data_IF_390733968405
#
_entry.id   IF_390733968405
#
_cell.length_a   1.000
_cell.length_b   1.000
_cell.length_c   1.000
_cell.angle_alpha   90.00
_cell.angle_beta   90.00
_cell.angle_gamma   90.00
#
_symmetry.space_group_name_H-M   'P 1'
#
loop_
_entity.id
_entity.type
_entity.pdbx_description
1 polymer ?
#
# COMPACT_ATOMS: atom_id res chain seq x y z
N UNK A 1 -1.81 -29.32 14.23
CA UNK A 1 -3.09 -28.51 14.87
C UNK A 1 -3.99 -28.53 14.00
N UNK A 2 -4.81 -29.57 14.27
CA UNK A 2 -6.64 -29.24 12.84
C UNK A 2 -6.99 -28.15 13.28
N UNK A 3 -6.84 -27.38 11.78
CA UNK A 3 -8.01 -26.38 11.45
C UNK A 3 -9.29 -26.75 11.46
N UNK A 4 -10.16 -26.47 12.28
CA UNK A 4 -11.68 -26.45 12.58
C UNK A 4 -12.31 -26.15 11.02
N UNK A 5 -13.05 -27.42 10.53
CA UNK A 5 -14.20 -26.74 8.92
C UNK A 5 -14.86 -25.93 9.06
N UNK A 6 -14.85 -24.95 10.21
CA UNK A 6 -16.06 -24.07 10.17
C UNK A 6 -14.92 -22.49 9.55
N UNK A 7 -13.82 -22.40 9.61
CA UNK A 7 -13.10 -21.21 8.50
C UNK A 7 -12.97 -21.41 7.19
N UNK A 8 -13.70 -22.43 6.67
CA UNK A 8 -12.95 -22.72 5.20
C UNK A 8 -15.02 -21.62 4.57
N UNK A 9 -15.79 -22.18 5.65
CA UNK A 9 -17.39 -21.83 5.26
C UNK A 9 -17.20 -20.28 5.58
N UNK A 10 -16.58 -19.28 5.38
CA UNK A 10 -17.17 -17.30 5.42
C UNK A 10 -15.99 -17.50 4.31
N UNK A 11 -15.21 -17.91 3.90
CA UNK A 11 -14.18 -17.34 2.65
C UNK A 11 -15.19 -17.94 1.76
N UNK A 12 -15.81 -18.91 1.42
CA UNK A 12 -16.61 -19.57 0.54
C UNK A 12 -17.82 -18.53 0.21
N UNK A 13 -18.30 -17.74 1.18
CA UNK A 13 -19.56 -16.73 0.76
C UNK A 13 -19.21 -15.37 0.15
N UNK A 14 -17.99 -14.96 0.41
CA UNK A 14 -17.19 -13.71 -0.34
C UNK A 14 -16.93 -14.23 -1.34
N UNK A 15 -15.68 -15.56 -1.71
CA UNK A 15 -15.56 -16.14 -2.99
C UNK A 15 -17.17 -16.08 -3.94
N UNK A 16 -17.80 -16.79 -3.18
CA UNK A 16 -19.06 -16.95 -4.23
C UNK A 16 -19.87 -15.93 -4.50
N UNK A 17 -19.65 -14.84 -3.89
CA UNK A 17 -20.30 -13.57 -4.25
C UNK A 17 -19.69 -12.79 -5.48
N UNK A 18 -18.28 -13.24 -5.64
CA UNK A 18 -17.27 -12.77 -6.92
C UNK A 18 -17.56 -13.74 -7.71
N UNK A 19 -17.82 -14.77 -7.60
CA UNK A 19 -18.25 -16.17 -8.78
C UNK A 19 -19.50 -16.15 -9.42
N UNK A 20 -20.81 -15.52 -8.63
CA UNK A 20 -21.95 -15.23 -9.77
C UNK A 20 -21.73 -13.79 -10.64
N UNK A 21 -20.68 -13.47 -10.49
CA UNK A 21 -20.66 -12.40 -11.68
C UNK A 21 -20.09 -12.90 -12.84
N UNK A 22 -19.28 -14.46 -12.44
CA UNK A 22 -18.40 -15.14 -13.46
C UNK A 22 -19.13 -15.55 -14.43
N UNK A 23 -19.64 -16.70 -13.02
CA UNK A 23 -20.84 -18.60 -13.71
C UNK A 23 -21.36 -17.19 -15.06
N UNK A 24 -22.08 -15.96 -14.63
CA UNK A 24 -23.15 -15.32 -15.38
C UNK A 24 -22.54 -15.39 -16.51
N UNK A 25 -21.60 -14.53 -17.03
CA UNK A 25 -21.25 -14.40 -17.83
C UNK A 25 -20.51 -15.60 -19.00
N UNK A 26 -20.14 -16.98 -18.20
CA UNK A 26 -19.51 -18.24 -18.59
C UNK A 26 -20.21 -19.36 -18.74
N UNK A 27 -21.71 -18.92 -18.66
CA UNK A 27 -23.00 -19.70 -19.23
C UNK A 27 -23.35 -19.86 -20.64
N UNK A 28 -21.76 -19.66 -21.49
CA UNK A 28 -22.01 -20.21 -23.05
C UNK A 28 -21.46 -21.20 -23.27
N UNK A 29 -22.30 -22.36 -23.55
CA UNK A 29 -22.40 -23.95 -23.69
C UNK A 29 -20.43 -23.88 -24.21
N UNK A 30 -19.70 -24.78 -24.36
CA UNK A 30 -18.87 -25.58 -24.88
C UNK A 30 -18.11 -26.35 -24.87
N UNK A 31 -18.65 -27.62 -26.04
CA UNK A 31 -18.40 -28.72 -26.41
C UNK A 31 -17.37 -28.19 -27.54
N UNK A 32 -16.90 -28.76 -27.09
CA UNK A 32 -15.42 -28.71 -28.53
C UNK A 32 -15.54 -27.51 -30.04
N UNK A 33 -14.31 -26.59 -29.71
CA UNK A 33 -13.33 -26.26 -30.83
C UNK A 33 -12.35 -25.59 -30.20
N UNK A 34 -11.61 -24.95 -31.15
CA UNK A 34 -10.10 -24.26 -31.31
C UNK A 34 -9.32 -23.07 -30.80
N UNK A 35 -8.79 -23.01 -29.98
CA UNK A 35 -8.11 -21.80 -29.48
C UNK A 35 -7.97 -20.36 -29.56
N UNK A 36 -8.35 -20.20 -31.34
CA UNK A 36 -8.06 -18.93 -31.84
C UNK A 36 -9.40 -17.95 -31.54
N UNK A 37 -10.94 -18.90 -31.15
CA UNK A 37 -12.36 -17.93 -31.64
C UNK A 37 -12.35 -17.34 -30.30
N UNK A 38 -11.84 -17.78 -28.91
CA UNK A 38 -12.10 -17.10 -27.72
C UNK A 38 -11.57 -16.08 -27.66
N UNK A 39 -10.29 -15.77 -28.20
CA UNK A 39 -9.68 -15.18 -27.96
C UNK A 39 -9.95 -13.69 -28.73
N UNK A 40 -10.90 -13.92 -30.04
CA UNK A 40 -11.40 -13.22 -31.00
C UNK A 40 -12.91 -12.86 -30.16
N UNK A 41 -13.39 -13.59 -29.28
CA UNK A 41 -14.85 -13.16 -28.96
C UNK A 41 -14.62 -12.67 -27.57
N UNK A 42 -13.29 -12.89 -26.85
CA UNK A 42 -13.03 -11.71 -25.94
C UNK A 42 -13.02 -10.31 -26.27
N UNK A 43 -12.11 -10.15 -27.07
CA UNK A 43 -11.74 -8.95 -27.72
C UNK A 43 -13.02 -8.15 -28.74
N UNK A 44 -13.88 -9.05 -29.37
CA UNK A 44 -14.99 -8.23 -29.61
C UNK A 44 -16.18 -8.35 -28.84
N UNK A 45 -15.94 -8.87 -27.38
CA UNK A 45 -16.54 -8.97 -26.16
C UNK A 45 -16.48 -7.79 -25.41
N UNK A 46 -14.75 -7.38 -25.40
CA UNK A 46 -14.35 -6.19 -25.29
C UNK A 46 -14.55 -4.72 -26.17
N UNK A 47 -14.69 -4.99 -27.17
CA UNK A 47 -14.83 -4.45 -28.06
C UNK A 47 -16.29 -3.52 -28.24
N UNK A 48 -17.20 -4.79 -28.21
CA UNK A 48 -19.12 -4.35 -27.90
C UNK A 48 -19.07 -3.58 -26.78
N UNK A 49 -18.52 -4.33 -25.52
CA UNK A 49 -18.93 -3.67 -24.45
C UNK A 49 -18.53 -1.73 -24.33
N UNK A 50 -16.78 -1.72 -25.30
CA UNK A 50 -16.61 -0.71 -25.25
C UNK A 50 -17.46 0.19 -26.23
N UNK A 51 -18.39 -0.31 -27.32
CA UNK A 51 -19.02 0.59 -28.16
C UNK A 51 -20.65 0.59 -27.58
N UNK A 52 -20.95 -0.29 -26.60
CA UNK A 52 -22.24 0.42 -26.14
C UNK A 52 -22.36 1.04 -24.36
N UNK A 53 -21.35 0.90 -24.20
CA UNK A 53 -20.91 2.61 -23.14
C UNK A 53 -20.67 3.85 -23.67
N UNK A 54 -19.73 3.99 -25.16
CA UNK A 54 -19.51 4.86 -25.31
C UNK A 54 -20.96 5.51 -26.36
N UNK A 55 -21.76 4.54 -26.21
CA UNK A 55 -23.60 4.86 -27.17
C UNK A 55 -24.35 5.38 -25.73
N UNK A 56 -24.28 4.48 -24.10
CA UNK A 56 -24.68 5.23 -22.88
C UNK A 56 -24.31 6.61 -22.46
N UNK A 57 -22.78 6.76 -23.24
CA UNK A 57 -22.29 8.08 -22.93
C UNK A 57 -22.87 9.56 -24.02
N UNK A 58 -23.20 8.79 -24.79
CA UNK A 58 -23.68 10.27 -25.72
C UNK A 58 -25.39 10.18 -26.06
N UNK A 59 -25.73 8.98 -25.04
CA UNK A 59 -27.72 9.36 -24.93
C UNK A 59 -28.31 9.90 -23.84
N UNK A 60 -27.62 10.02 -22.74
CA UNK A 60 -28.04 10.89 -21.48
C UNK A 60 -27.48 12.37 -21.13
N UNK A 61 -28.18 13.30 -22.15
CA UNK A 61 -28.08 14.69 -21.66
C UNK A 61 -28.25 14.79 -19.81
N UNK A 62 -27.14 15.34 -19.59
CA UNK A 62 -27.38 15.41 -18.05
C UNK A 62 -27.44 14.31 -16.87
N UNK A 63 -25.91 14.04 -16.78
CA UNK A 63 -25.47 13.43 -15.41
C UNK A 63 -24.04 14.37 -15.38
N UNK A 64 -24.34 14.57 -13.63
CA UNK A 64 -23.28 15.47 -12.91
C UNK A 64 -22.44 14.57 -12.91
N UNK A 65 -21.13 14.80 -13.46
CA UNK A 65 -19.79 14.31 -13.18
C UNK A 65 -19.90 13.63 -11.78
N UNK A 66 -20.15 11.77 -11.83
CA UNK A 66 -20.01 10.63 -11.29
C UNK A 66 -18.50 10.52 -11.52
N UNK A 67 -17.34 11.14 -10.92
CA UNK A 67 -16.06 10.79 -11.07
C UNK A 67 -15.86 9.30 -10.04
N UNK A 68 -16.22 8.33 -10.77
CA UNK A 68 -16.31 7.02 -9.94
C UNK A 68 -15.64 5.98 -10.22
N UNK A 69 -15.11 5.93 -11.94
CA UNK A 69 -14.28 4.90 -12.73
C UNK A 69 -12.66 5.32 -12.79
N UNK A 70 -11.66 5.14 -12.12
CA UNK A 70 -10.49 5.53 -12.97
C UNK A 70 -10.84 4.93 -13.91
N UNK A 71 -10.19 5.60 -15.32
CA UNK A 71 -10.37 5.17 -16.53
C UNK A 71 -9.53 3.87 -16.81
N UNK A 72 -8.61 3.85 -15.72
CA UNK A 72 -7.74 3.19 -15.54
C UNK A 72 -7.33 2.08 -16.01
N UNK A 73 -8.36 1.02 -14.74
CA UNK A 73 -8.11 -0.50 -15.05
C UNK A 73 -9.89 -1.04 -15.55
N UNK A 74 -10.07 -0.01 -16.08
CA UNK A 74 -11.26 -0.46 -16.69
C UNK A 74 -11.77 -1.68 -17.53
N UNK A 75 -10.55 -2.62 -17.84
CA UNK A 75 -10.51 -3.82 -18.02
C UNK A 75 -10.33 -5.39 -17.24
N UNK A 76 -9.93 -4.61 -15.68
CA UNK A 76 -9.57 -5.26 -14.53
C UNK A 76 -8.06 -6.43 -15.10
N UNK A 77 -7.10 -5.98 -15.89
CA UNK A 77 -6.46 -6.91 -16.77
C UNK A 77 -5.43 -7.82 -16.07
N UNK A 78 -5.23 -7.05 -14.89
CA UNK A 78 -4.49 -7.61 -13.27
C UNK A 78 -4.98 -9.33 -13.24
N UNK A 79 -6.42 -9.22 -12.91
CA UNK A 79 -6.79 -10.65 -12.93
C UNK A 79 -7.09 -11.63 -13.64
N UNK A 80 -6.47 -11.24 -15.08
CA UNK A 80 -6.39 -11.39 -16.31
C UNK A 80 -5.29 -11.81 -16.58
N UNK A 81 -4.39 -11.64 -15.67
CA UNK A 81 -2.64 -11.51 -16.14
C UNK A 81 -2.31 -12.82 -15.55
N UNK A 82 -2.94 -13.65 -14.13
CA UNK A 82 -2.80 -15.04 -13.91
C UNK A 82 -3.30 -15.08 -14.68
N UNK A 83 -4.38 -15.38 -15.33
CA UNK A 83 -4.63 -16.37 -16.52
C UNK A 83 -3.83 -16.66 -17.85
N UNK A 84 -3.11 -15.07 -18.26
CA UNK A 84 -2.69 -15.06 -19.31
C UNK A 84 -0.92 -15.65 -18.84
N UNK A 85 -0.59 -15.92 -17.86
CA UNK A 85 0.53 -16.64 -17.38
C UNK A 85 0.38 -18.04 -16.77
N UNK A 86 -0.56 -18.54 -16.82
CA UNK A 86 -1.01 -19.61 -16.26
C UNK A 86 -1.69 -20.94 -17.72
N UNK A 87 -2.04 -19.53 -18.34
CA UNK A 87 -3.06 -20.47 -19.80
C UNK A 87 -2.71 -20.30 -21.04
N UNK A 88 -1.19 -19.96 -21.15
CA UNK A 88 -1.07 -19.97 -22.25
C UNK A 88 -1.18 -19.06 -23.11
N UNK A 89 -1.44 -17.63 -23.26
CA UNK A 89 -1.60 -16.54 -24.47
C UNK A 89 -0.58 -16.45 -24.93
N UNK A 90 -0.50 -16.35 -26.26
CA UNK A 90 0.59 -16.17 -26.56
C UNK A 90 2.29 -14.80 -26.55
N UNK A 91 2.99 -15.26 -25.81
CA UNK A 91 3.48 -14.53 -24.89
C UNK A 91 4.21 -13.20 -26.25
N UNK A 92 4.13 -13.59 -27.47
CA UNK A 92 4.32 -12.54 -28.78
C UNK A 92 3.45 -11.68 -28.85
N UNK A 93 2.64 -11.50 -28.31
CA UNK A 93 1.66 -10.71 -28.20
C UNK A 93 1.42 -9.33 -27.05
N UNK A 94 2.70 -9.66 -25.74
CA UNK A 94 2.75 -8.69 -25.50
C UNK A 94 4.48 -8.45 -24.73
N UNK A 95 5.51 -9.11 -25.45
CA UNK A 95 6.68 -9.43 -25.71
C UNK A 95 6.96 -8.10 -25.14
N UNK A 96 6.92 -6.99 -26.23
CA UNK A 96 7.25 -5.85 -26.14
C UNK A 96 6.83 -4.87 -24.94
N UNK A 97 6.18 -5.48 -24.61
CA UNK A 97 5.62 -4.72 -23.23
C UNK A 97 5.85 -5.09 -21.62
N UNK A 98 6.44 -6.36 -21.81
CA UNK A 98 7.38 -7.01 -20.71
C UNK A 98 9.05 -6.55 -20.91
N UNK A 99 9.09 -6.02 -22.60
CA UNK A 99 10.46 -5.89 -22.61
C UNK A 99 10.63 -4.02 -22.44
N UNK A 100 9.57 -3.42 -22.40
CA UNK A 100 9.34 -2.20 -22.10
C UNK A 100 9.65 -2.15 -20.59
N UNK A 101 8.98 -2.84 -19.83
CA UNK A 101 8.94 -2.68 -18.29
C UNK A 101 10.22 -3.23 -17.74
N UNK A 102 10.93 -4.23 -18.19
CA UNK A 102 11.84 -4.26 -17.93
C UNK A 102 13.33 -3.70 -18.09
N UNK A 103 13.21 -2.46 -19.16
CA UNK A 103 13.90 -1.67 -19.33
C UNK A 103 13.70 -0.81 -18.25
N UNK A 104 12.50 -0.06 -17.99
CA UNK A 104 12.06 0.45 -16.84
C UNK A 104 12.52 0.16 -15.56
N UNK A 105 12.62 -1.04 -15.15
CA UNK A 105 13.43 -1.51 -14.15
C UNK A 105 14.81 -1.23 -14.06
N UNK A 106 15.22 -1.86 -14.84
CA UNK A 106 16.70 -1.82 -15.08
C UNK A 106 16.98 -0.14 -15.24
N UNK A 107 16.52 0.78 -15.75
CA UNK A 107 17.24 2.08 -16.02
C UNK A 107 16.87 2.85 -14.68
N UNK A 108 15.98 2.25 -13.80
CA UNK A 108 15.68 2.78 -12.31
C UNK A 108 17.06 2.34 -10.88
N UNK A 109 16.84 0.98 -11.33
CA UNK A 109 18.17 0.13 -10.78
C UNK A 109 19.84 1.29 -11.41
N UNK A 110 19.98 1.17 -12.15
CA UNK A 110 21.05 1.95 -12.60
C UNK A 110 21.33 3.32 -12.13
N UNK A 111 20.11 4.23 -12.37
CA UNK A 111 19.94 5.72 -11.81
C UNK A 111 20.14 5.57 -10.43
N UNK A 112 19.48 4.52 -9.09
CA UNK A 112 19.53 4.57 -8.09
C UNK A 112 21.00 3.76 -7.58
N UNK A 113 21.54 3.32 -8.51
CA UNK A 113 23.07 2.77 -8.52
C UNK A 113 24.23 3.79 -8.59
N UNK A 114 23.83 4.70 -9.45
CA UNK A 114 24.85 5.57 -8.95
C UNK A 114 24.55 6.52 -7.64
N UNK A 115 23.13 6.81 -7.82
CA UNK A 115 23.20 7.90 -6.52
C UNK A 115 23.67 6.87 -5.11
N UNK A 116 23.42 5.94 -4.87
CA UNK A 116 23.67 4.94 -3.91
C UNK A 116 25.44 4.79 -3.83
N UNK A 117 26.26 4.98 -5.19
CA UNK A 117 27.67 4.75 -4.47
C UNK A 117 28.32 5.88 -4.49
N UNK A 118 27.71 6.79 -3.84
CA UNK A 118 27.80 8.46 -3.36
C UNK A 118 27.83 8.64 -2.47
N UNK A 119 26.72 7.57 -1.82
CA UNK A 119 26.62 7.38 0.05
C UNK A 119 27.05 6.38 0.71
N UNK A 120 27.25 6.82 1.77
CA UNK A 120 27.97 6.08 2.39
C UNK A 120 27.31 4.40 2.92
N UNK A 121 27.54 3.34 2.84
CA UNK A 121 26.76 2.17 3.23
C UNK A 121 25.94 2.19 4.69
N UNK A 122 24.91 2.25 4.37
CA UNK A 122 23.91 2.13 5.60
C UNK A 122 23.87 1.12 6.76
N UNK A 123 23.75 1.17 8.04
CA UNK A 123 24.13 0.09 9.19
C UNK A 123 23.20 -1.01 8.56
N UNK A 124 22.10 -1.04 8.16
CA UNK A 124 21.21 -2.14 7.81
C UNK A 124 21.86 -3.23 6.51
N UNK A 125 21.90 -2.42 5.48
CA UNK A 125 23.01 -2.83 4.44
C UNK A 125 24.33 -3.35 4.99
N UNK A 126 24.93 -2.59 5.79
CA UNK A 126 26.23 -2.83 6.07
C UNK A 126 26.23 -4.31 7.12
N UNK A 127 24.59 -4.50 8.03
CA UNK A 127 24.55 -6.30 8.68
C UNK A 127 24.51 -7.13 7.41
N UNK A 128 23.41 -6.75 6.42
CA UNK A 128 23.51 -7.61 5.56
C UNK A 128 24.77 -8.18 4.89
N UNK A 129 25.22 -7.29 4.14
CA UNK A 129 26.61 -7.64 3.34
C UNK A 129 27.58 -8.38 4.16
N UNK A 130 28.48 -7.73 5.14
CA UNK A 130 28.77 -8.85 6.31
C UNK A 130 28.91 -10.11 6.75
N UNK A 131 27.50 -10.38 6.93
CA UNK A 131 27.08 -11.58 7.39
C UNK A 131 26.19 -12.37 6.14
N UNK A 132 26.39 -11.74 4.87
CA UNK A 132 25.36 -12.85 3.31
C UNK A 132 25.46 -14.18 3.48
N UNK A 133 27.26 -14.56 3.97
CA UNK A 133 27.09 -16.25 3.81
C UNK A 133 26.54 -17.32 5.29
N UNK A 134 26.11 -16.48 6.29
CA UNK A 134 25.44 -17.00 7.15
C UNK A 134 23.86 -16.46 7.63
N UNK A 135 23.38 -15.17 7.09
CA UNK A 135 22.36 -14.84 6.73
C UNK A 135 21.53 -15.73 5.54
N UNK A 136 20.14 -16.29 5.66
CA UNK A 136 19.10 -16.46 5.09
C UNK A 136 18.69 -15.99 5.02
N UNK A 137 18.14 -15.84 3.66
CA UNK A 137 16.66 -14.54 3.16
C UNK A 137 15.93 -15.83 2.93
N UNK A 138 14.66 -15.86 3.13
CA UNK A 138 13.54 -16.65 3.13
C UNK A 138 12.11 -15.86 2.64
N UNK A 139 11.52 -16.05 1.67
CA UNK A 139 10.43 -15.07 1.37
C UNK A 139 8.88 -15.71 2.38
N UNK A 140 7.94 -14.89 2.62
CA UNK A 140 7.19 -14.70 3.36
C UNK A 140 6.16 -14.85 2.56
N UNK A 141 4.96 -16.04 2.54
CA UNK A 141 4.15 -16.17 1.76
C UNK A 141 3.27 -15.86 2.00
N UNK A 142 2.66 -15.01 2.65
CA UNK A 142 1.54 -14.06 2.80
C UNK A 142 1.37 -11.96 2.34
N UNK A 143 0.59 -11.55 2.14
CA UNK A 143 0.80 -10.64 2.01
C UNK A 143 0.02 -10.14 0.24
N UNK A 144 0.40 -8.97 -0.58
CA UNK A 144 0.02 -9.06 -1.80
C UNK A 144 1.13 -9.11 -2.29
N UNK A 145 2.11 -8.25 -1.92
CA UNK A 145 3.65 -8.12 -2.26
C UNK A 145 4.44 -9.31 -2.14
N UNK A 146 5.81 -9.06 -2.49
CA UNK A 146 6.85 -10.21 -2.19
C UNK A 146 7.44 -9.10 -1.32
N UNK A 147 7.40 -9.96 -0.42
CA UNK A 147 8.38 -10.07 1.04
C UNK A 147 9.58 -10.76 1.77
N UNK A 148 10.63 -10.41 1.59
CA UNK A 148 11.47 -11.37 2.65
C UNK A 148 11.85 -10.89 3.44
N UNK A 149 12.03 -12.17 4.51
CA UNK A 149 12.72 -11.95 5.87
C UNK A 149 14.45 -12.47 5.64
N UNK A 150 15.10 -11.98 6.22
CA UNK A 150 16.28 -12.19 6.87
C UNK A 150 16.81 -12.69 8.03
N UNK A 151 16.88 -13.76 8.16
CA UNK A 151 17.16 -14.60 9.56
C UNK A 151 18.54 -14.70 9.65
N UNK A 152 19.01 -15.09 10.74
CA UNK A 152 20.16 -15.65 11.14
C UNK A 152 20.28 -17.54 11.23
N UNK A 153 21.21 -17.82 12.17
CA UNK A 153 21.69 -19.32 11.53
C UNK A 153 20.65 -19.99 13.17
N UNK A 154 20.39 -19.22 13.68
CA UNK A 154 19.15 -19.84 14.57
C UNK A 154 17.67 -19.60 14.08
N UNK A 155 17.33 -19.13 12.87
CA UNK A 155 16.38 -18.96 12.26
C UNK A 155 15.52 -17.75 12.70
N UNK A 156 16.38 -16.76 13.65
CA UNK A 156 15.89 -15.47 13.97
C UNK A 156 15.71 -14.35 13.14
N UNK A 157 14.63 -13.61 13.28
CA UNK A 157 14.38 -12.48 11.82
C UNK A 157 15.55 -11.50 12.37
N UNK A 158 15.90 -10.76 11.72
CA UNK A 158 16.80 -9.50 11.49
C UNK A 158 16.38 -8.42 10.79
N UNK A 159 15.78 -8.75 9.97
CA UNK A 159 15.88 -7.75 8.65
C UNK A 159 14.60 -7.59 7.94
N UNK A 160 13.67 -6.86 7.04
CA UNK A 160 13.02 -7.59 5.76
C UNK A 160 13.02 -6.50 4.33
N UNK A 161 13.45 -7.50 3.91
CA UNK A 161 13.56 -6.45 2.62
C UNK A 161 12.60 -7.01 1.38
N UNK A 162 11.91 -6.03 0.91
CA UNK A 162 10.99 -6.07 0.12
C UNK A 162 11.18 -5.24 -1.66
N UNK A 163 11.83 -6.23 -2.45
CA UNK A 163 12.39 -5.23 -3.77
C UNK A 163 10.92 -5.20 -4.55
N UNK A 164 11.53 -4.04 -4.93
CA UNK A 164 10.75 -2.70 -5.95
C UNK A 164 9.76 -3.07 -6.63
N UNK A 165 10.41 -4.68 -7.78
CA UNK A 165 9.77 -4.74 -9.27
C UNK A 165 8.70 -5.89 -8.69
N UNK A 166 8.24 -6.10 -7.51
CA UNK A 166 7.92 -7.51 -6.72
C UNK A 166 6.58 -6.97 -5.89
N UNK A 167 6.61 -5.64 -6.08
CA UNK A 167 5.47 -5.44 -4.97
C UNK A 167 3.94 -5.57 -5.58
N UNK A 168 2.56 -5.29 -5.27
CA UNK A 168 1.47 -5.38 -6.08
C UNK A 168 1.56 -4.75 -6.98
N UNK A 169 1.02 -5.15 -8.28
CA UNK A 169 1.00 -4.55 -9.19
C UNK A 169 2.18 -4.30 -10.15
N UNK A 170 3.39 -4.97 -9.86
CA UNK A 170 4.75 -4.39 -10.48
C UNK A 170 4.76 -5.88 -11.38
N UNK A 171 5.78 -6.08 -12.29
CA UNK A 171 6.12 -7.18 -13.50
C UNK A 171 6.40 -8.68 -12.86
N UNK A 172 7.12 -8.32 -11.65
CA UNK A 172 8.17 -9.17 -11.01
C UNK A 172 7.45 -9.94 -9.48
N UNK A 173 5.80 -9.40 -9.68
CA UNK A 173 5.17 -9.67 -8.64
C UNK A 173 4.63 -11.63 -8.95
N UNK A 174 4.82 -12.15 -7.65
CA UNK A 174 4.78 -13.81 -7.45
C UNK A 174 4.07 -14.12 -7.59
N UNK A 175 2.69 -13.23 -6.85
CA UNK A 175 1.05 -13.61 -7.38
C UNK A 175 0.27 -13.22 -8.18
N UNK A 176 1.06 -12.84 -9.08
CA UNK A 176 0.80 -12.80 -10.61
C UNK A 176 -0.15 -11.09 -10.75
N UNK A 177 -0.28 -10.31 -9.56
CA UNK A 177 -1.16 -8.72 -9.94
C UNK A 177 -0.76 -8.01 -10.96
N UNK A 178 0.29 -8.13 -10.92
CA UNK A 178 1.24 -7.18 -12.05
C UNK A 178 1.39 -7.35 -13.32
N UNK A 179 0.59 -6.18 -14.28
CA UNK A 179 0.03 -6.58 -15.63
C UNK A 179 1.42 -5.35 -16.51
N UNK A 180 1.66 -6.36 -17.52
CA UNK A 180 2.69 -5.19 -18.14
C UNK A 180 2.50 -4.12 -18.83
N UNK A 181 1.13 -3.38 -19.07
CA UNK A 181 0.31 -3.33 -20.02
C UNK A 181 0.18 -1.49 -18.94
N UNK A 182 0.51 -1.47 -17.65
CA UNK A 182 -0.09 -0.76 -16.91
C UNK A 182 0.77 0.62 -17.51
N UNK A 183 0.41 1.46 -18.07
CA UNK A 183 1.44 2.75 -18.71
C UNK A 183 1.11 3.96 -18.08
N UNK A 184 1.82 4.58 -17.24
CA UNK A 184 1.97 5.81 -16.86
C UNK A 184 1.03 6.60 -16.17
N UNK A 185 0.10 6.34 -16.30
CA UNK A 185 -1.10 7.12 -15.48
C UNK A 185 -1.65 5.75 -14.38
N UNK A 186 -1.22 5.16 -14.03
CA UNK A 186 -1.69 4.48 -12.91
C UNK A 186 -0.77 3.99 -11.67
N UNK A 187 -1.64 4.51 -10.58
CA UNK A 187 -0.46 4.48 -9.55
C UNK A 187 -1.38 2.96 -8.80
N UNK A 188 -0.52 2.32 -8.06
CA UNK A 188 -1.05 1.41 -6.85
C UNK A 188 -2.23 2.30 -6.01
N UNK A 189 -3.28 2.06 -6.06
CA UNK A 189 -4.32 2.44 -5.49
C UNK A 189 -4.42 4.42 -5.37
N UNK A 190 -4.93 5.06 -6.12
CA UNK A 190 -4.98 6.37 -6.36
C UNK A 190 -3.97 7.14 -6.06
N UNK A 191 -2.93 7.29 -7.07
CA UNK A 191 -2.26 8.31 -7.42
C UNK A 191 -0.63 7.77 -6.26
N UNK A 192 -0.28 6.85 -6.51
CA UNK A 192 0.70 6.00 -5.88
C UNK A 192 1.62 5.36 -7.17
N UNK A 193 3.26 6.03 -7.87
CA UNK A 193 3.28 5.66 -8.39
C UNK A 193 4.01 4.20 -8.49
N UNK A 194 4.03 3.45 -9.33
CA UNK A 194 4.59 1.83 -9.57
C UNK A 194 5.70 1.92 -9.18
N UNK A 195 6.59 0.70 -8.62
CA UNK A 195 8.12 0.80 -8.52
C UNK A 195 8.80 2.10 -7.69
N UNK A 196 8.05 2.42 -6.82
CA UNK A 196 8.28 3.87 -5.80
C UNK A 196 8.17 3.15 -4.78
N UNK A 197 7.92 2.09 -4.06
CA UNK A 197 7.78 1.91 -2.00
C UNK A 197 9.43 1.95 -1.65
N UNK A 198 10.19 2.21 -2.72
CA UNK A 198 11.55 1.78 -1.66
C UNK A 198 11.47 3.43 -0.81
N UNK A 199 11.24 4.06 -1.62
CA UNK A 199 11.82 5.58 -1.67
C UNK A 199 11.10 6.61 -0.62
N UNK A 200 9.16 5.66 -0.62
CA UNK A 200 7.85 5.91 0.45
C UNK A 200 8.71 5.17 1.45
N UNK A 201 8.97 3.53 1.42
CA UNK A 201 9.28 3.02 2.63
C UNK A 201 10.27 3.82 3.70
N UNK A 202 11.36 4.80 2.97
CA UNK A 202 12.86 5.98 3.21
C UNK A 202 11.94 7.08 3.89
N UNK A 203 11.27 7.46 2.92
CA UNK A 203 10.62 8.88 3.29
C UNK A 203 10.19 9.00 4.54
N UNK A 204 9.07 7.70 4.75
CA UNK A 204 8.36 7.62 6.32
C UNK A 204 9.23 7.31 7.28
N UNK A 205 10.73 7.12 6.80
CA UNK A 205 11.68 6.67 8.36
C UNK A 205 12.17 8.43 8.46
N UNK A 206 12.42 8.87 7.10
CA UNK A 206 13.19 9.82 7.36
C UNK A 206 12.40 11.00 7.95
N UNK A 207 10.98 11.12 7.43
CA UNK A 207 10.11 12.08 7.87
C UNK A 207 9.92 11.86 9.17
N UNK A 208 9.76 10.55 10.15
CA UNK A 208 9.12 10.10 11.63
C UNK A 208 10.54 11.22 12.52
N UNK A 209 12.09 11.04 11.79
CA UNK A 209 13.10 11.75 12.55
C UNK A 209 12.42 13.03 12.40
N UNK A 210 12.32 13.89 11.30
CA UNK A 210 12.27 15.25 11.06
C UNK A 210 11.23 15.64 12.28
N UNK A 211 9.93 14.78 11.99
CA UNK A 211 9.06 15.08 13.18
C UNK A 211 9.25 14.82 14.39
N UNK A 212 10.19 14.57 15.12
CA UNK A 212 10.91 13.98 16.51
C UNK A 212 9.38 13.02 17.06
N UNK A 213 9.57 11.86 15.98
CA UNK A 213 8.84 10.91 16.66
C UNK A 213 8.83 9.43 15.92
N UNK A 214 10.24 9.36 16.59
CA UNK A 214 11.39 8.08 16.07
C UNK A 214 10.84 7.05 16.90
N UNK A 215 10.61 5.88 16.32
CA UNK A 215 10.28 4.88 16.88
C UNK A 215 8.59 4.64 16.01
N UNK A 216 7.94 5.21 15.85
CA UNK A 216 6.56 5.03 15.40
C UNK A 216 6.80 4.32 14.16
N UNK A 217 7.99 4.15 13.23
CA UNK A 217 7.96 3.04 11.81
C UNK A 217 9.49 3.23 11.91
N UNK A 218 9.68 1.18 11.61
CA UNK A 218 11.29 1.08 11.92
C UNK A 218 12.22 2.22 11.17
N UNK A 219 13.24 1.66 11.18
CA UNK A 219 14.80 2.17 10.55
C UNK A 219 14.47 0.99 9.07
N UNK A 220 14.76 2.26 8.24
CA UNK A 220 14.52 1.79 6.93
C UNK A 220 15.78 2.52 5.50
N UNK A 221 16.31 2.09 4.83
CA UNK A 221 17.01 2.22 3.62
C UNK A 221 17.17 1.72 2.54
N UNK A 222 17.16 2.05 1.59
CA UNK A 222 17.06 1.78 0.36
C UNK A 222 18.78 0.73 -0.32
N UNK A 223 18.77 0.00 -1.21
CA UNK A 223 20.33 -1.06 -1.21
C UNK A 223 19.66 -1.48 -2.67
N UNK A 224 20.77 -2.57 -3.08
CA UNK A 224 20.92 -3.17 -4.74
C UNK A 224 20.75 -4.33 -4.18
N UNK A 225 20.42 -5.70 -4.34
CA UNK A 225 21.15 -6.76 -3.49
C UNK A 225 20.53 -7.65 -4.45
N UNK A 226 21.77 -9.01 -4.41
CA UNK A 226 21.47 -9.98 -5.29
C UNK A 226 21.19 -11.31 -4.53
N UNK A 227 20.34 -11.62 -4.96
CA UNK A 227 19.53 -13.29 -4.60
C UNK A 227 19.16 -14.05 -5.33
N UNK A 228 19.44 -15.53 -5.06
CA UNK A 228 18.93 -16.61 -5.77
C UNK A 228 17.31 -16.48 -5.76
N UNK A 229 16.85 -15.92 -4.64
CA UNK A 229 15.51 -16.33 -4.20
C UNK A 229 14.37 -15.18 -4.49
N UNK A 230 15.25 -13.76 -4.90
CA UNK A 230 13.98 -12.96 -5.19
C UNK A 230 13.48 -14.16 -6.86
N UNK A 231 12.22 -13.42 -6.79
CA UNK A 231 11.13 -13.60 -8.04
C UNK A 231 11.14 -13.09 -9.08
N UNK A 232 11.51 -13.26 -10.63
CA UNK A 232 11.19 -13.28 -11.53
C UNK A 232 10.49 -13.98 -12.35
N UNK A 233 9.77 -13.01 -13.36
CA UNK A 233 8.45 -13.49 -14.19
C UNK A 233 8.85 -14.99 -14.90
N UNK A 234 10.24 -15.02 -15.19
CA UNK A 234 10.92 -15.85 -16.37
C UNK A 234 10.50 -17.88 -14.98
N UNK A 235 10.10 -17.52 -13.76
CA UNK A 235 10.36 -18.78 -12.81
C UNK A 235 8.82 -19.33 -12.94
N UNK A 236 8.33 -18.78 -13.66
CA UNK A 236 6.66 -19.07 -13.52
C UNK A 236 5.96 -19.11 -15.34
N UNK A 237 6.68 -18.99 -16.35
CA UNK A 237 6.12 -19.03 -17.30
C UNK A 237 6.52 -20.27 -17.97
N UNK A 238 6.05 -21.24 -19.06
CA UNK A 238 6.33 -22.49 -19.32
C UNK A 238 7.77 -22.13 -20.13
N UNK A 239 8.33 -23.32 -20.40
CA UNK A 239 9.22 -23.66 -21.27
C UNK A 239 9.20 -23.30 -22.41
N UNK A 240 8.27 -23.19 -22.58
CA UNK A 240 8.54 -23.04 -24.50
C UNK A 240 8.47 -21.45 -24.71
N UNK A 241 8.03 -20.84 -23.60
CA UNK A 241 7.67 -19.22 -24.12
C UNK A 241 8.88 -18.99 -22.84
N UNK A 242 9.91 -19.68 -22.22
CA UNK A 242 11.09 -19.01 -21.56
C UNK A 242 11.73 -18.32 -22.82
N UNK A 243 11.98 -19.38 -24.13
CA UNK A 243 13.32 -19.13 -24.36
C UNK A 243 12.62 -17.53 -25.42
N UNK A 244 11.72 -17.03 -25.56
CA UNK A 244 11.14 -15.68 -26.16
C UNK A 244 11.22 -14.76 -25.02
N UNK A 245 11.16 -15.35 -23.56
CA UNK A 245 11.70 -13.96 -22.81
C UNK A 245 12.97 -13.56 -22.18
N UNK A 246 13.61 -14.95 -22.80
CA UNK A 246 14.90 -14.84 -22.81
C UNK A 246 16.10 -13.99 -23.83
N UNK A 247 14.91 -14.03 -24.93
CA UNK A 247 15.26 -12.78 -26.13
C UNK A 247 15.43 -11.56 -25.42
N UNK A 248 14.58 -11.11 -24.82
CA UNK A 248 14.27 -9.81 -24.24
C UNK A 248 15.17 -9.60 -23.14
N UNK A 249 15.88 -10.22 -22.17
CA UNK A 249 16.79 -10.18 -21.10
C UNK A 249 16.55 -11.41 -20.30
N UNK A 250 17.73 -11.85 -19.84
CA UNK A 250 17.96 -12.49 -18.19
C UNK A 250 17.02 -12.53 -17.28
N UNK A 251 16.87 -13.50 -16.69
CA UNK A 251 16.76 -13.16 -15.07
C UNK A 251 17.04 -11.99 -14.40
N UNK A 252 16.37 -11.76 -13.53
CA UNK A 252 16.59 -10.48 -12.60
C UNK A 252 17.06 -10.88 -11.27
N UNK A 253 17.80 -11.29 -10.88
CA UNK A 253 18.61 -11.67 -9.87
C UNK A 253 18.93 -10.34 -8.55
N UNK A 254 19.31 -9.64 -9.47
CA UNK A 254 19.62 -8.34 -8.42
C UNK A 254 18.71 -7.28 -8.35
N UNK A 255 18.29 -6.42 -7.56
CA UNK A 255 17.02 -6.03 -6.81
C UNK A 255 17.40 -4.93 -6.11
N UNK A 256 16.93 -3.52 -7.18
CA UNK A 256 16.60 -2.30 -5.78
C UNK A 256 15.40 -2.92 -4.73
N UNK A 257 16.10 -2.76 -3.75
CA UNK A 257 15.58 -3.23 -2.35
C UNK A 257 14.55 -1.87 -1.56
N UNK A 258 13.55 -1.97 -0.62
CA UNK A 258 14.17 -1.47 0.85
C UNK A 258 14.31 -2.45 1.64
N UNK A 259 15.32 -1.99 2.67
CA UNK A 259 15.51 -2.96 3.98
C UNK A 259 15.22 -2.18 5.23
N UNK A 260 14.10 -2.96 5.79
CA UNK A 260 13.86 -2.33 7.26
C UNK A 260 14.33 -3.26 7.94
N UNK A 261 14.41 -2.67 9.49
CA UNK A 261 14.78 -3.19 10.60
C UNK A 261 13.50 -4.18 11.23
N UNK A 262 14.07 -5.13 11.76
CA UNK A 262 12.78 -6.49 11.67
C UNK A 262 12.63 -5.56 13.78
N UNK A 263 11.11 -5.85 13.76
CA UNK A 263 10.93 -5.20 15.02
C UNK A 263 10.62 -6.42 15.82
N UNK A 264 11.34 -7.45 17.00
CA UNK A 264 10.82 -8.12 17.79
C UNK A 264 10.11 -8.07 18.84
N UNK A 265 9.47 -9.25 18.96
CA UNK A 265 8.03 -9.35 20.42
C UNK A 265 7.07 -8.60 19.98
N UNK A 266 6.92 -8.70 18.55
CA UNK A 266 5.31 -8.07 18.37
C UNK A 266 4.68 -8.80 17.28
N UNK A 267 3.19 -8.41 17.46
CA UNK A 267 2.38 -8.93 16.95
C UNK A 267 1.80 -8.06 16.14
N UNK A 268 0.70 -8.31 14.66
CA UNK A 268 0.29 -7.40 14.17
C UNK A 268 -1.06 -6.75 15.23
N UNK A 269 -1.57 -5.53 15.06
CA UNK A 269 -3.14 -5.15 15.85
C UNK A 269 -3.97 -5.57 15.53
N UNK A 270 -4.57 -6.03 14.17
CA UNK A 270 -5.57 -6.96 13.90
C UNK A 270 -5.74 -8.27 14.49
N UNK A 271 -4.37 -8.96 15.06
CA UNK A 271 -4.11 -10.22 15.91
C UNK A 271 -4.62 -9.78 17.16
N UNK A 272 -4.11 -8.69 17.39
CA UNK A 272 -4.57 -8.02 18.87
C UNK A 272 -5.95 -7.91 19.34
N UNK A 273 -6.47 -7.18 18.51
CA UNK A 273 -8.12 -6.53 18.09
C UNK A 273 -8.93 -7.78 17.92
N UNK A 274 -8.86 -9.32 17.80
CA UNK A 274 -9.42 -10.22 17.34
C UNK A 274 -9.29 -11.00 18.67
N UNK A 275 -8.03 -10.74 19.49
CA UNK A 275 -7.80 -11.50 20.86
C UNK A 275 -8.94 -10.78 21.68
N UNK A 276 -9.04 -9.30 21.89
CA UNK A 276 -9.42 -8.49 22.89
C UNK A 276 -11.48 -8.85 22.30
N UNK A 277 -12.11 -8.80 21.26
CA UNK A 277 -12.67 -9.09 20.98
C UNK A 277 -13.59 -10.78 21.42
N UNK A 278 -12.35 -12.07 21.27
CA UNK A 278 -12.65 -13.27 21.88
C UNK A 278 -12.80 -13.09 23.32
N UNK A 279 -12.70 -11.96 24.09
CA UNK A 279 -12.64 -11.85 25.66
C UNK A 279 -14.15 -11.05 25.68
N UNK A 280 -14.59 -10.54 24.74
CA UNK A 280 -16.06 -10.10 24.58
C UNK A 280 -15.72 -8.50 25.28
N UNK A 281 -14.23 -8.15 25.09
CA UNK A 281 -13.70 -6.58 25.57
C UNK A 281 -13.13 -6.08 24.45
N UNK A 282 -14.38 -5.39 23.50
CA UNK A 282 -14.08 -5.10 22.09
C UNK A 282 -13.84 -3.15 22.17
N UNK A 283 -13.75 -2.59 23.38
CA UNK A 283 -13.69 -1.13 23.60
C UNK A 283 -12.33 -1.81 24.59
N UNK A 284 -12.27 -2.60 25.61
CA UNK A 284 -10.87 -2.54 26.10
C UNK A 284 -9.25 -2.33 25.76
N UNK A 285 -9.27 -2.49 24.67
CA UNK A 285 -7.95 -1.88 24.06
C UNK A 285 -7.73 -0.93 23.33
N UNK A 286 -8.57 0.19 23.89
CA UNK A 286 -8.56 1.53 23.36
C UNK A 286 -8.03 2.00 24.81
N UNK A 287 -8.34 1.20 25.96
CA UNK A 287 -7.66 2.29 27.42
C UNK A 287 -6.75 2.14 27.71
N UNK A 288 -5.99 1.12 26.83
CA UNK A 288 -4.46 0.72 27.30
C UNK A 288 -3.59 1.35 25.83
N UNK A 289 -4.06 1.72 24.99
CA UNK A 289 -3.55 2.47 23.65
C UNK A 289 -2.84 3.44 24.35
N UNK A 290 -1.28 4.10 24.01
CA UNK A 290 -1.00 5.11 24.25
C UNK A 290 -1.07 6.16 23.58
N UNK A 291 -1.99 7.32 24.30
CA UNK A 291 -1.94 8.58 23.38
C UNK A 291 -0.91 9.20 23.16
N UNK A 292 0.37 9.51 23.76
CA UNK A 292 1.19 10.20 22.71
C UNK A 292 1.30 9.67 21.22
N UNK A 293 1.45 7.97 21.50
CA UNK A 293 1.90 7.55 20.16
C UNK A 293 0.48 7.32 19.49
N UNK A 294 -0.40 7.28 19.79
CA UNK A 294 -1.52 7.55 18.65
C UNK A 294 -1.60 8.80 17.96
N UNK A 295 -1.16 10.10 18.95
CA UNK A 295 -0.93 11.00 18.29
C UNK A 295 -0.21 11.23 16.92
N UNK A 296 1.27 10.75 17.90
CA UNK A 296 2.33 10.75 16.77
C UNK A 296 2.49 10.24 16.14
N UNK A 297 1.32 8.55 15.61
CA UNK A 297 0.94 8.02 14.48
C UNK A 297 -0.16 8.76 13.74
N UNK A 298 -0.68 9.00 14.05
CA UNK A 298 -1.93 10.17 13.36
C UNK A 298 -1.16 11.19 12.45
N UNK A 299 0.09 11.93 12.78
CA UNK A 299 1.05 12.76 12.29
C UNK A 299 1.82 12.18 11.30
N UNK A 300 2.43 11.26 11.56
CA UNK A 300 2.99 10.54 10.38
C UNK A 300 1.83 10.02 9.32
N UNK A 301 0.47 9.62 9.40
CA UNK A 301 -0.13 9.06 8.63
C UNK A 301 -0.94 10.51 7.84
N UNK A 302 -0.91 11.05 8.29
CA UNK A 302 -1.30 12.19 7.49
C UNK A 302 -0.31 13.46 7.03
N UNK A 303 0.88 13.38 7.11
CA UNK A 303 2.13 13.74 6.67
C UNK A 303 2.20 13.07 5.37
N UNK A 304 2.57 11.42 5.89
CA UNK A 304 2.83 10.97 4.56
C UNK A 304 1.14 10.23 3.54
N UNK A 305 -0.28 10.59 4.07
CA UNK A 305 -1.10 9.99 3.31
C UNK A 305 -0.81 8.61 3.00
N UNK A 306 -0.67 8.26 3.65
CA UNK A 306 -0.71 6.47 3.84
C UNK A 306 -2.12 6.04 3.18
N UNK A 307 -2.15 5.21 2.26
CA UNK A 307 -3.66 4.94 1.67
C UNK A 307 -3.83 3.68 1.83
N UNK A 308 -3.15 2.88 2.73
CA UNK A 308 -2.80 1.21 3.03
C UNK A 308 -2.70 1.11 4.69
N UNK A 309 -3.36 2.54 5.39
CA UNK A 309 -3.21 2.40 7.16
C UNK A 309 -4.18 1.71 7.30
N UNK A 310 -4.81 0.15 7.41
CA UNK A 310 -5.09 -0.77 7.82
C UNK A 310 -4.64 -1.19 8.94
N UNK A 311 -5.61 -2.41 9.94
CA UNK A 311 -4.98 -2.46 11.39
C UNK A 311 -3.59 -3.55 10.99
N UNK A 312 -3.78 -4.63 10.03
CA UNK A 312 -2.84 -5.17 9.99
C UNK A 312 -1.38 -4.50 10.04
N UNK A 313 -1.28 -3.80 8.96
CA UNK A 313 0.04 -2.56 8.68
C UNK A 313 0.45 -1.44 10.16
N UNK A 314 -0.05 -2.21 11.12
CA UNK A 314 0.51 -1.94 12.67
C UNK A 314 0.90 -2.97 13.43
N UNK A 315 1.93 -2.88 13.60
CA UNK A 315 2.58 -3.79 15.14
C UNK A 315 2.77 -3.43 16.46
N UNK A 316 1.87 -4.48 17.11
CA UNK A 316 1.98 -3.95 18.67
C UNK A 316 2.92 -4.23 19.64
N UNK A 317 3.56 -3.52 20.30
CA UNK A 317 4.15 -3.50 21.58
C UNK A 317 3.92 -3.19 22.76
N UNK A 318 3.90 -4.23 23.66
CA UNK A 318 3.19 -3.97 24.77
C UNK A 318 4.61 -3.56 26.12
N UNK A 319 4.04 -2.77 26.78
CA UNK A 319 4.98 -1.85 27.66
C UNK A 319 3.97 -1.93 28.87
N UNK A 320 4.85 -2.66 30.06
CA UNK A 320 4.13 -3.48 31.30
C UNK A 320 5.60 -2.65 32.39
N UNK A 321 4.67 -1.64 33.05
CA UNK A 321 4.80 -0.69 34.30
C UNK A 321 5.56 -1.28 35.27
N UNK A 322 6.69 -1.44 35.56
CA UNK A 322 7.35 -2.85 36.67
C UNK A 322 6.99 -2.47 38.11
N UNK A 323 5.99 -1.92 38.69
CA UNK A 323 5.69 -1.25 40.03
C UNK A 323 4.17 -1.54 39.93
N UNK A 324 3.41 -0.58 38.80
CA UNK A 324 2.31 -1.45 38.73
C UNK A 324 1.38 -2.25 38.38
N UNK A 325 2.29 -3.06 37.08
CA UNK A 325 2.01 -3.43 36.46
C UNK A 325 1.01 -3.53 35.11
N UNK A 326 0.79 -2.40 35.24
CA UNK A 326 0.01 -1.54 34.17
C UNK A 326 0.30 -1.89 32.67
N UNK A 327 -0.47 -2.26 32.34
CA UNK A 327 0.16 -2.58 30.60
C UNK A 327 -0.25 -1.33 29.75
N UNK A 328 0.91 -0.38 28.66
CA UNK A 328 0.21 0.04 27.77
C UNK A 328 0.68 -0.49 26.37
N UNK A 329 -0.03 -0.23 25.21
CA UNK A 329 0.31 -0.84 24.38
C UNK A 329 0.55 0.47 23.41
N UNK A 330 2.01 0.29 22.62
CA UNK A 330 2.43 1.46 21.31
C UNK A 330 2.18 0.35 20.50
N UNK A 331 1.36 1.00 18.87
CA UNK A 331 1.41 0.93 17.81
C UNK A 331 2.83 1.05 17.13
N UNK A 332 3.33 0.81 16.20
CA UNK A 332 4.79 0.82 15.31
C UNK A 332 3.91 1.02 13.67
N UNK A 333 3.50 1.68 12.79
CA UNK A 333 3.50 1.65 11.16
C UNK A 333 4.56 1.04 10.65
N UNK A 334 3.71 -0.12 10.02
CA UNK A 334 5.16 -1.27 8.92
C UNK A 334 4.69 -0.53 7.37
N UNK A 335 4.60 -1.00 6.77
CA UNK A 335 4.24 -1.46 5.20
C UNK A 335 3.72 0.04 5.05
N UNK A 336 4.78 0.57 4.65
CA UNK A 336 4.44 2.29 3.68
C UNK A 336 4.68 2.65 2.38
N UNK A 337 4.70 1.17 1.21
CA UNK A 337 4.74 1.71 -0.02
C UNK A 337 3.80 2.51 -0.96
N UNK A 338 2.46 2.41 -0.04
CA UNK A 338 1.15 3.62 -0.11
C UNK A 338 1.39 4.84 0.15
N UNK A 339 2.44 5.67 0.55
CA UNK A 339 2.44 6.54 1.22
C UNK A 339 2.69 7.66 0.04
N UNK A 340 2.80 8.95 0.39
CA UNK A 340 3.22 10.26 -0.91
C UNK A 340 2.27 10.19 -1.73
N UNK A 341 0.99 9.51 -2.01
CA UNK A 341 0.32 10.12 -3.74
C UNK A 341 0.95 11.26 -4.13
N UNK A 342 0.36 11.21 -5.72
CA UNK A 342 0.69 12.52 -6.33
C UNK A 342 -0.33 13.40 -6.23
N UNK A 343 -1.77 12.95 -5.84
CA UNK A 343 -2.69 13.65 -5.15
C UNK A 343 -2.84 13.09 -3.91
N UNK A 344 -4.10 14.39 -3.20
CA UNK A 344 -4.37 13.99 -2.11
C UNK A 344 -5.83 13.71 -2.15
N UNK A 345 -5.96 11.74 -2.75
CA UNK A 345 -7.15 11.75 -2.91
C UNK A 345 -6.79 9.97 -2.17
N UNK A 346 -7.61 10.05 -1.17
CA UNK A 346 -8.13 8.32 -0.82
C UNK A 346 -7.35 7.87 0.45
N UNK A 347 -7.19 8.77 0.97
CA UNK A 347 -6.67 8.61 2.60
C UNK A 347 -7.72 7.16 2.98
N UNK A 348 -6.66 6.60 3.78
CA UNK A 348 -7.38 5.55 4.22
C UNK A 348 -6.45 5.44 5.60
N UNK A 349 -6.97 5.80 6.52
CA UNK A 349 -6.16 5.58 8.17
C UNK A 349 -7.20 5.10 8.80
N UNK A 350 -6.90 3.90 9.33
CA UNK A 350 -7.90 2.83 10.60
C UNK A 350 -7.75 3.09 11.32
N UNK A 351 -6.65 4.15 12.07
CA UNK A 351 -6.97 4.98 13.38
C UNK A 351 -8.27 5.69 13.65
N UNK A 352 -8.86 6.54 12.60
CA UNK A 352 -10.27 7.27 12.11
C UNK A 352 -11.06 6.30 13.15
N UNK A 353 -11.48 4.99 13.31
CA UNK A 353 -12.24 4.23 13.94
C UNK A 353 -12.39 4.31 15.36
N UNK A 354 -11.32 4.59 15.87
CA UNK A 354 -11.20 4.93 17.49
C UNK A 354 -11.86 5.48 17.66
N UNK A 355 -13.19 5.93 17.99
CA UNK A 355 -13.32 6.86 18.56
C UNK A 355 -13.17 7.32 20.08
N UNK A 356 -12.03 6.96 20.53
CA UNK A 356 -10.97 7.18 21.32
C UNK A 356 -10.68 8.94 22.08
N UNK A 357 -10.65 9.47 20.58
CA UNK A 357 -10.39 10.98 20.69
C UNK A 357 -11.09 12.20 20.12
N UNK A 358 -12.18 12.31 20.75
CA UNK A 358 -13.22 13.25 19.80
C UNK A 358 -12.31 14.98 21.10
N UNK A 359 -11.69 14.07 21.93
CA UNK A 359 -10.72 15.32 22.99
C UNK A 359 -10.07 15.63 21.82
N UNK A 360 -9.20 17.29 22.23
CA UNK A 360 -8.64 18.26 21.46
C UNK A 360 -7.45 17.69 21.94
N UNK A 361 -6.29 17.75 20.39
CA UNK A 361 -5.27 17.39 20.55
C UNK A 361 -4.63 18.11 21.17
N UNK A 362 -3.52 17.60 21.83
CA UNK A 362 -2.23 18.20 23.16
C UNK A 362 -1.59 19.37 22.22
N UNK A 363 -1.21 19.83 23.14
CA UNK A 363 -0.37 20.97 23.24
C UNK A 363 1.27 20.57 22.74
N UNK A 364 2.03 19.42 22.90
CA UNK A 364 3.02 18.45 22.76
C UNK A 364 2.79 18.30 20.78
N UNK A 365 1.80 17.43 20.71
CA UNK A 365 0.81 17.37 19.26
C UNK A 365 0.92 19.31 18.63
N UNK A 366 0.36 19.70 19.22
CA UNK A 366 0.15 21.07 18.17
C UNK A 366 1.67 21.63 17.78
N UNK A 367 2.14 21.86 19.09
CA UNK A 367 3.84 22.36 18.84
C UNK A 367 4.94 21.79 17.65
N UNK A 368 4.49 20.24 17.74
CA UNK A 368 5.29 19.34 16.58
C UNK A 368 4.88 19.78 15.02
N UNK A 369 3.74 19.77 15.10
CA UNK A 369 3.25 20.17 13.74
C UNK A 369 3.17 21.77 13.43
N UNK A 370 3.51 22.80 14.74
CA UNK A 370 3.60 24.18 14.04
C UNK A 370 5.04 24.41 13.76
N UNK A 371 5.99 23.26 14.43
CA UNK A 371 7.44 23.54 14.02
C UNK A 371 7.99 23.15 13.29
N UNK A 372 7.66 21.86 12.65
CA UNK A 372 8.00 21.25 11.56
C UNK A 372 8.17 22.33 10.00
N UNK A 373 9.08 21.77 9.78
CA UNK A 373 9.62 22.29 8.14
C UNK A 373 9.32 21.50 7.30
N UNK A 374 8.24 21.84 5.92
CA UNK A 374 7.84 21.30 5.60
C UNK A 374 8.96 21.27 4.03
N UNK A 375 9.32 21.93 4.05
CA UNK A 375 10.89 22.55 3.08
C UNK A 375 12.25 21.41 3.50
N UNK A 376 11.89 20.96 4.74
CA UNK A 376 13.08 19.88 4.75
C UNK A 376 12.94 18.69 3.93
N UNK A 377 11.90 18.30 4.24
CA UNK A 377 11.20 17.06 3.75
C UNK A 377 10.59 17.31 1.87
N UNK A 378 10.43 18.26 1.91
CA UNK A 378 9.79 18.55 0.24
C UNK A 378 11.49 18.19 -0.09
N UNK A 379 12.83 18.54 -0.02
CA UNK A 379 13.77 18.64 -0.57
C UNK A 379 14.28 16.87 -0.63
N UNK A 380 14.05 16.49 0.51
CA UNK A 380 14.54 15.01 0.66
C UNK A 380 13.17 14.27 -0.58
N UNK A 381 12.37 14.60 -0.37
CA UNK A 381 11.37 13.87 -1.95
C UNK A 381 12.28 14.80 -3.24
N UNK A 382 12.70 15.87 -3.34
CA UNK A 382 13.51 15.48 -4.77
C UNK A 382 14.57 15.25 -4.84
N UNK A 383 15.53 14.83 -3.83
CA UNK A 383 16.68 14.12 -3.79
C UNK A 383 16.17 12.60 -4.38
N UNK A 384 15.22 12.18 -3.72
CA UNK A 384 14.49 11.04 -4.26
C UNK A 384 13.58 10.69 -5.05
N UNK A 385 13.91 11.92 -5.89
CA UNK A 385 12.94 11.48 -7.07
C UNK A 385 11.49 11.59 -7.17
N UNK A 386 10.91 11.96 -6.15
CA UNK A 386 9.28 12.11 -6.24
C UNK A 386 8.64 12.92 -7.27
N UNK A 387 7.82 12.90 -7.68
CA UNK A 387 7.00 13.74 -8.72
C UNK A 387 6.85 15.00 -8.09
N UNK A 388 7.04 15.90 -9.02
CA UNK A 388 6.34 17.29 -8.60
C UNK A 388 5.17 17.37 -8.12
N UNK A 389 4.05 16.75 -8.65
CA UNK A 389 3.06 16.79 -7.91
C UNK A 389 2.56 16.16 -6.58
N UNK A 390 3.61 15.03 -6.39
CA UNK A 390 3.71 14.35 -4.72
C UNK A 390 4.07 15.24 -4.13
N UNK A 391 5.27 16.15 -4.11
CA UNK A 391 5.43 16.99 -3.45
C UNK A 391 4.52 18.22 -3.01
N UNK A 392 3.77 18.91 -4.50
CA UNK A 392 2.94 20.06 -4.11
C UNK A 392 1.67 19.53 -2.83
N UNK A 393 1.50 18.06 -3.40
CA UNK A 393 0.72 17.50 -2.49
C UNK A 393 0.92 17.82 -1.25
N UNK A 394 2.26 16.97 -0.10
CA UNK A 394 2.86 16.09 0.66
C UNK A 394 2.92 18.43 1.18
N UNK A 395 3.40 19.20 0.40
CA UNK A 395 3.53 20.69 1.14
C UNK A 395 1.72 21.16 1.23
N UNK A 396 0.90 21.06 0.34
CA UNK A 396 -0.85 21.67 0.79
C UNK A 396 -1.29 20.78 2.00
N UNK A 397 -1.06 19.27 2.28
CA UNK A 397 -1.30 18.78 3.88
C UNK A 397 -1.09 19.05 4.86
N UNK A 398 0.49 19.81 4.82
CA UNK A 398 1.06 20.19 5.78
C UNK A 398 0.24 21.74 6.54
N UNK A 399 0.39 22.62 5.04
CA UNK A 399 -0.16 23.88 5.53
C UNK A 399 -1.35 23.48 5.66
N UNK A 400 -2.00 22.84 5.63
CA UNK A 400 -3.85 22.41 6.14
C UNK A 400 -3.57 22.08 7.66
N UNK A 401 -2.67 20.75 7.89
CA UNK A 401 -2.37 20.25 8.94
C UNK A 401 -1.78 21.97 10.13
N UNK A 402 -1.33 22.32 9.62
CA UNK A 402 -0.75 23.60 10.24
C UNK A 402 -1.79 24.25 10.70
N UNK A 403 -2.95 24.91 9.76
CA UNK A 403 -3.94 25.83 10.16
C UNK A 403 -4.97 25.34 10.89
N UNK A 404 -5.32 23.62 10.45
CA UNK A 404 -6.17 23.26 11.82
C UNK A 404 -5.80 23.15 12.84
N UNK A 405 -4.12 22.92 13.18
CA UNK A 405 -3.56 22.86 14.27
C UNK A 405 -3.44 24.19 15.69
N UNK A 406 -4.42 25.29 14.58
CA UNK A 406 -4.17 26.18 15.30
C UNK A 406 -5.69 26.64 16.39
N UNK A 407 -7.20 25.60 15.51
CA UNK A 407 -8.12 26.22 16.48
C UNK A 407 -8.08 24.98 18.05
N UNK A 408 -8.85 25.65 18.88
CA UNK A 408 -8.32 25.82 20.17
C UNK A 408 -8.72 24.33 20.37
N UNK A 409 -9.95 23.78 19.85
CA UNK A 409 -10.79 22.86 20.55
C UNK A 409 -10.70 21.31 19.80
N UNK A 410 -9.78 21.68 18.30
CA UNK A 410 -9.40 20.98 17.43
C UNK A 410 -9.51 19.02 18.06
N UNK A 411 -9.52 18.26 17.19
CA UNK A 411 -9.56 17.10 17.94
C UNK A 411 -9.10 16.49 16.64
N UNK A 412 -7.98 14.99 16.91
CA UNK A 412 -7.95 14.09 15.53
C UNK A 412 -8.72 13.60 14.66
N UNK A 413 -10.24 12.93 15.80
CA UNK A 413 -11.05 12.79 15.11
C UNK A 413 -11.76 13.92 13.52
N UNK A 414 -11.60 14.85 14.32
CA UNK A 414 -12.16 16.22 13.41
C UNK A 414 -11.09 16.46 12.33
N UNK A 415 -9.43 16.19 12.77
CA UNK A 415 -8.44 16.42 11.33
C UNK A 415 -8.94 15.29 10.61
N UNK A 416 -9.00 14.28 11.11
CA UNK A 416 -9.37 13.02 9.88
C UNK A 416 -10.12 13.21 8.87
N UNK A 417 -11.94 13.68 9.83
CA UNK A 417 -12.64 13.89 8.80
C UNK A 417 -12.47 15.28 8.19
N UNK A 418 -11.53 16.04 8.21
CA UNK A 418 -11.19 17.03 7.12
C UNK A 418 -9.94 16.46 5.94
N UNK A 419 -9.68 15.27 6.34
CA UNK A 419 -8.44 15.22 5.71
C UNK A 419 -9.25 14.14 4.54
N UNK A 420 -9.80 13.39 4.92
CA UNK A 420 -10.57 12.17 4.11
C UNK A 420 -11.36 13.37 3.33
N UNK A 421 -11.92 14.80 3.36
CA UNK A 421 -12.48 15.64 2.45
C UNK A 421 -11.74 16.18 1.35
N UNK A 422 -9.99 16.09 2.31
CA UNK A 422 -9.10 16.81 0.88
C UNK A 422 -9.18 16.27 -0.39
N UNK A 423 -9.50 14.97 -0.42
CA UNK A 423 -9.29 14.36 -1.89
C UNK A 423 -10.68 14.76 -2.74
N UNK A 424 -11.54 15.82 -2.58
CA UNK A 424 -12.48 16.40 -3.68
C UNK A 424 -11.65 17.40 -4.37
N UNK A 425 -12.70 17.81 -5.43
CA UNK A 425 -12.54 18.88 -6.28
C UNK A 425 -12.40 20.36 -5.25
N UNK A 426 -12.91 20.61 -4.48
CA UNK A 426 -13.07 21.72 -3.26
C UNK A 426 -12.09 21.14 -2.48
N UNK A 427 -11.60 20.33 -1.95
CA UNK A 427 -11.27 19.40 -0.46
C UNK A 427 -10.44 20.39 0.38
N UNK A 428 -9.44 21.61 -0.25
CA UNK A 428 -8.54 22.13 0.94
C UNK A 428 -10.04 23.33 1.22
N UNK A 429 -10.91 23.93 0.84
CA UNK A 429 -11.61 24.40 0.88
C UNK A 429 -12.63 23.80 2.26
N UNK A 430 -13.07 22.52 1.96
CA UNK A 430 -13.70 21.78 2.64
C UNK A 430 -13.17 21.37 3.89
N UNK A 431 -11.41 21.17 3.96
CA UNK A 431 -10.65 20.86 4.95
C UNK A 431 -10.74 21.91 5.99
N UNK A 432 -10.73 23.22 5.68
CA UNK A 432 -10.61 24.47 6.21
C UNK A 432 -11.35 25.15 6.15
N UNK A 433 -12.75 24.83 6.26
CA UNK A 433 -14.38 24.77 6.42
C UNK A 433 -14.25 25.19 7.82
N UNK A 434 -15.65 25.91 8.49
CA UNK A 434 -16.38 26.01 9.81
C UNK A 434 -17.34 25.14 10.16
N UNK A 435 -17.57 24.30 9.05
CA UNK A 435 -18.29 23.27 9.11
C UNK A 435 -18.04 22.56 10.61
N UNK A 436 -19.34 22.01 11.27
CA UNK A 436 -19.36 21.44 12.61
C UNK A 436 -18.97 19.55 12.62
N UNK A 437 -18.52 18.67 13.14
CA UNK A 437 -18.20 17.84 13.49
C UNK A 437 -19.59 16.98 11.85
N UNK A 438 -20.94 16.88 12.92
CA UNK A 438 -21.57 16.18 11.97
C UNK A 438 -22.53 17.13 10.61
N UNK A 439 -21.72 18.18 9.88
CA UNK A 439 -21.61 18.63 9.16
C UNK A 439 -20.18 18.05 8.02
N UNK A 440 -19.58 18.15 8.41
CA UNK A 440 -18.34 17.15 7.82
C UNK A 440 -18.66 15.52 7.68
N UNK A 441 -19.04 14.89 8.74
CA UNK A 441 -19.55 13.75 8.26
C UNK A 441 -20.56 13.50 7.35
N UNK A 442 -21.99 14.79 7.68
CA UNK A 442 -22.95 14.41 6.24
C UNK A 442 -22.79 14.66 5.29
N UNK A 443 -20.99 15.61 5.03
CA UNK A 443 -20.34 15.58 3.55
C UNK A 443 -19.67 14.73 3.18
N UNK A 444 -19.13 13.76 4.05
CA UNK A 444 -18.75 12.86 3.73
C UNK A 444 -19.64 11.54 3.24
N UNK A 445 -20.71 11.53 3.94
CA UNK A 445 -21.92 10.49 3.89
C UNK A 445 -21.99 9.04 4.86
N UNK A 446 -22.48 8.49 4.65
CA UNK A 446 -22.52 7.59 5.44
C UNK A 446 -22.11 6.78 5.26
N UNK A 447 -21.76 5.80 4.17
CA UNK A 447 -20.70 5.71 2.79
C UNK A 447 -19.39 4.69 3.33
N UNK A 448 -18.94 6.25 3.56
CA UNK A 448 -17.37 6.73 3.82
C UNK A 448 -17.18 6.35 5.00
N UNK A 449 -18.20 6.16 5.88
CA UNK A 449 -17.85 5.99 7.45
C UNK A 449 -18.23 5.07 8.31
N UNK A 450 -19.39 3.93 7.04
CA UNK A 450 -19.38 2.93 7.28
C UNK A 450 -18.44 1.58 6.75
N UNK A 451 -17.48 2.47 5.52
CA UNK A 451 -16.54 1.28 5.18
C UNK A 451 -15.74 1.17 5.93
N UNK A 452 -15.16 2.08 6.60
CA UNK A 452 -13.94 2.22 7.79
C UNK A 452 -14.64 0.95 8.88
N UNK A 453 -16.13 1.71 9.32
CA UNK A 453 -16.60 0.65 10.52
C UNK A 453 -17.06 -1.05 9.98
N UNK A 454 -17.61 -0.95 9.49
CA UNK A 454 -18.04 -2.57 8.90
C UNK A 454 -16.75 -3.34 8.44
N UNK A 455 -15.64 -2.53 7.48
CA UNK A 455 -14.42 -3.49 7.75
C UNK A 455 -13.71 -4.01 9.39
N UNK A 456 -14.21 -3.32 10.79
CA UNK A 456 -14.11 -4.02 12.02
C UNK A 456 -15.12 -5.31 12.20
N UNK A 457 -16.53 -5.34 11.69
CA UNK A 457 -17.36 -5.98 11.66
C UNK A 457 -17.31 -7.54 11.04
N UNK A 458 -15.86 -7.85 10.66
CA UNK A 458 -15.27 -8.85 9.78
C UNK A 458 -14.50 -9.50 11.42
#
# INVERSE_FOLDING_TARGET
MTISSDYQTHWDYAYQSSEITCETALRINTTEYEDAHIISSLLKITESVCTDLNKSISSSGSLQEIDFFDEADIFKLGFVWEYIVQKNIPLQDIISEISNRRNEILNQKLEWREYLNTQEIGPLEQIYRENEQTLKLIRIVDGCGSTYCVVNNKKEPILIIKPVDEDILCLNNSKHYGNPFNNGSYSLKRYVPLYTSHQAHLLCYLLSKELGIEGITPKCEIAIISSDKFHDLSSTISSENLQLLEQIGSKDLEKLCSIQEYIPHTKDFLTLMCEYLKKGDSLGILDVLDNDNIEDLNLLLWASYDNDAHPGNFLVTEIVDPHTQKVTIKLIKVDNAMSFPEHNIGFDNFLFTFDVKRDSISDRLRKKISSFKEENIANLMKDLKFSKSSIESFIERISILKELSRRESISLFEINLRFALLGRSNGKDLALSDYSIPELEAILGSDHLLDTTSRISL
#
